data_IF_189178511263
#
_entry.id   IF_189178511263
#
_cell.length_a   1.000
_cell.length_b   1.000
_cell.length_c   1.000
_cell.angle_alpha   90.00
_cell.angle_beta   90.00
_cell.angle_gamma   90.00
#
_symmetry.space_group_name_H-M   'P 1'
#
loop_
_entity.id
_entity.type
_entity.pdbx_description
1 polymer ?
#
# COMPACT_ATOMS: atom_id res chain seq x y z
N UNK A 1 6.02 12.51 -8.05
CA UNK A 1 7.09 12.66 -8.87
C UNK A 1 8.44 12.06 -8.99
N UNK A 2 8.82 12.79 -7.57
CA UNK A 2 10.34 12.74 -7.17
C UNK A 2 10.84 10.99 -7.74
N UNK A 3 10.00 9.93 -7.36
CA UNK A 3 10.76 8.50 -7.62
C UNK A 3 10.94 8.48 -8.83
N UNK A 4 9.92 9.00 -9.72
CA UNK A 4 10.29 8.65 -11.57
C UNK A 4 11.20 9.08 -12.04
N UNK A 5 11.99 10.74 -11.00
CA UNK A 5 13.04 11.41 -11.41
C UNK A 5 14.23 10.61 -11.14
N UNK A 6 14.24 9.79 -9.99
CA UNK A 6 15.37 9.20 -9.91
C UNK A 6 15.92 7.90 -10.75
N UNK A 7 14.31 7.58 -11.26
CA UNK A 7 14.80 6.25 -11.96
C UNK A 7 14.78 6.88 -13.16
N UNK A 8 15.39 8.14 -13.86
CA UNK A 8 15.54 8.68 -15.42
C UNK A 8 14.24 8.49 -15.97
N UNK A 9 13.34 8.23 -15.71
CA UNK A 9 12.33 8.66 -16.89
C UNK A 9 12.03 10.01 -17.43
N UNK A 10 11.96 9.88 -18.49
CA UNK A 10 11.94 11.08 -19.17
C UNK A 10 10.40 11.70 -18.78
N UNK A 11 10.69 13.28 -18.97
CA UNK A 11 9.55 14.33 -18.23
C UNK A 11 8.54 14.09 -19.32
N UNK A 12 8.48 13.72 -20.71
CA UNK A 12 6.83 13.38 -20.99
C UNK A 12 5.87 11.84 -20.65
N UNK A 13 7.17 11.08 -20.16
CA UNK A 13 6.14 9.85 -19.41
C UNK A 13 5.82 9.91 -17.96
N UNK A 14 6.62 10.96 -17.66
CA UNK A 14 6.01 11.08 -15.75
C UNK A 14 4.99 11.42 -15.38
N UNK A 15 3.93 12.38 -15.66
CA UNK A 15 2.73 12.90 -16.05
C UNK A 15 1.65 11.82 -15.98
N UNK A 16 1.81 10.89 -16.89
CA UNK A 16 1.18 10.10 -17.28
C UNK A 16 0.94 8.73 -16.46
N UNK A 17 2.55 8.93 -15.50
CA UNK A 17 2.77 7.54 -14.99
C UNK A 17 2.53 7.75 -13.33
N UNK A 18 2.39 9.36 -13.08
CA UNK A 18 2.15 10.23 -11.74
C UNK A 18 0.41 10.18 -12.01
N UNK A 19 -0.29 10.55 -12.62
CA UNK A 19 -1.72 10.08 -13.21
C UNK A 19 -2.56 8.81 -12.91
N UNK A 20 -1.65 8.02 -13.49
CA UNK A 20 -2.16 6.65 -13.35
C UNK A 20 -1.92 5.92 -11.77
N UNK A 21 -1.11 6.26 -10.98
CA UNK A 21 -0.59 5.95 -9.86
C UNK A 21 -1.87 6.98 -8.95
N UNK A 22 -1.83 7.91 -9.03
CA UNK A 22 -3.28 8.90 -8.50
C UNK A 22 -4.52 7.97 -8.53
N UNK A 23 -4.73 7.79 -10.02
CA UNK A 23 -6.20 6.91 -10.44
C UNK A 23 -6.57 5.64 -9.40
N UNK A 24 -5.31 4.80 -9.39
CA UNK A 24 -5.18 3.92 -8.58
C UNK A 24 -5.65 3.70 -7.29
N UNK A 25 -5.56 5.35 -6.42
CA UNK A 25 -5.54 5.44 -4.96
C UNK A 25 -6.62 6.29 -4.67
N UNK A 26 -7.12 6.65 -5.92
CA UNK A 26 -8.44 7.59 -6.00
C UNK A 26 -8.11 9.35 -5.47
N UNK A 27 -7.33 9.27 -6.26
CA UNK A 27 -5.79 10.44 -5.45
C UNK A 27 -6.08 11.83 -7.28
N UNK A 28 -6.63 11.27 -8.38
CA UNK A 28 -6.72 12.20 -9.47
C UNK A 28 -7.10 13.43 -9.26
N UNK A 29 -7.85 13.74 -8.65
CA UNK A 29 -8.89 15.00 -8.29
C UNK A 29 -8.07 15.78 -7.29
N UNK A 30 -6.89 15.68 -7.00
CA UNK A 30 -5.86 15.77 -5.05
C UNK A 30 -4.62 16.29 -6.15
N UNK A 31 -3.66 16.42 -7.01
CA UNK A 31 -2.43 16.36 -7.93
C UNK A 31 -2.18 17.43 -7.65
N UNK A 32 -3.00 18.66 -7.26
CA UNK A 32 -2.21 20.09 -7.24
C UNK A 32 -2.11 20.11 -5.33
N UNK A 33 -2.86 19.25 -4.65
CA UNK A 33 -3.10 19.80 -3.39
C UNK A 33 -1.56 19.42 -2.36
N UNK A 34 -1.48 20.45 -1.27
CA UNK A 34 -0.26 19.95 -0.54
C UNK A 34 -0.12 19.04 0.91
N UNK A 35 0.83 18.35 0.88
CA UNK A 35 -0.08 17.47 1.98
C UNK A 35 0.01 18.18 3.57
N UNK A 36 -0.25 19.58 3.49
CA UNK A 36 -1.41 20.05 4.65
C UNK A 36 -2.62 19.86 4.36
N UNK A 37 -2.54 20.26 3.01
CA UNK A 37 -4.50 19.96 2.56
C UNK A 37 -5.04 18.95 2.69
N UNK A 38 -4.48 17.86 2.96
CA UNK A 38 -4.53 16.46 2.70
C UNK A 38 -5.26 16.27 4.54
N UNK A 39 -5.87 14.88 4.60
CA UNK A 39 -6.55 14.35 5.57
C UNK A 39 -5.30 12.76 5.31
N UNK A 40 -5.30 12.55 6.65
CA UNK A 40 -3.91 11.40 7.32
C UNK A 40 -4.25 10.14 6.25
N UNK A 41 -5.73 9.78 6.27
CA UNK A 41 -5.61 8.92 4.44
C UNK A 41 -5.72 9.31 3.30
N UNK A 42 -5.80 10.53 3.39
CA UNK A 42 -5.13 10.59 1.67
C UNK A 42 -3.83 11.00 1.86
N UNK A 43 -3.16 11.13 2.69
CA UNK A 43 -1.66 11.36 2.67
C UNK A 43 -1.42 9.97 2.79
N UNK A 44 -2.06 8.88 3.59
CA UNK A 44 -1.55 7.50 3.28
C UNK A 44 -1.76 7.23 1.87
N UNK A 45 -2.63 7.67 1.01
CA UNK A 45 -3.20 6.77 -0.22
C UNK A 45 -2.08 7.80 -1.23
N UNK A 46 -1.75 9.00 -1.03
CA UNK A 46 -0.24 9.69 -1.39
C UNK A 46 0.55 8.91 -1.40
N UNK A 47 1.04 8.08 -0.31
CA UNK A 47 2.22 7.38 -0.03
C UNK A 47 1.98 6.45 -1.05
N UNK A 48 1.34 5.96 -1.04
CA UNK A 48 1.29 4.29 -2.09
C UNK A 48 1.33 4.84 -3.39
N UNK A 49 0.71 5.58 -3.87
CA UNK A 49 0.98 6.08 -5.60
C UNK A 49 2.43 6.30 -5.62
N UNK A 50 2.68 7.13 -4.46
CA UNK A 50 4.60 7.00 -4.40
C UNK A 50 4.97 5.98 -4.73
N UNK A 51 4.89 5.11 -4.15
CA UNK A 51 5.72 3.76 -4.28
C UNK A 51 5.27 2.92 -5.26
N UNK A 52 3.79 2.94 -5.73
CA UNK A 52 3.09 2.54 -6.94
C UNK A 52 3.94 2.50 -8.08
N UNK A 53 4.51 4.22 -8.24
CA UNK A 53 4.82 5.01 -9.79
C UNK A 53 5.75 4.49 -10.60
N UNK A 54 6.58 3.84 -9.79
CA UNK A 54 7.56 3.23 -10.35
C UNK A 54 7.56 1.86 -10.89
N UNK A 55 5.93 1.26 -10.42
CA UNK A 55 5.56 -0.25 -10.83
C UNK A 55 6.80 -1.00 -10.12
N UNK A 56 6.80 -1.44 -9.05
CA UNK A 56 8.03 -2.39 -8.35
C UNK A 56 6.87 -3.66 -8.46
N UNK A 57 8.20 -4.67 -8.09
CA UNK A 57 7.24 -6.04 -8.36
C UNK A 57 6.97 -6.84 -6.78
N UNK A 58 7.75 -5.49 -5.96
CA UNK A 58 6.62 -5.65 -4.31
C UNK A 58 6.51 -4.80 -4.15
N UNK A 59 5.63 -4.57 -2.77
CA UNK A 59 5.40 -3.62 -1.79
C UNK A 59 5.31 -3.84 -0.57
N UNK A 60 6.07 -2.87 0.65
CA UNK A 60 5.82 -3.82 1.82
C UNK A 60 5.00 -2.35 2.66
N UNK A 61 4.08 -2.98 3.06
CA UNK A 61 3.54 -2.36 3.98
C UNK A 61 3.34 -2.48 5.55
N UNK A 62 3.68 -1.07 6.39
CA UNK A 62 4.39 -1.49 7.49
C UNK A 62 3.39 -0.71 8.41
N UNK A 63 1.97 -1.28 9.31
CA UNK A 63 1.34 -1.25 9.76
C UNK A 63 0.23 0.28 9.20
N UNK A 64 -0.13 0.07 7.73
CA UNK A 64 -0.80 1.05 6.89
C UNK A 64 -1.86 1.35 7.30
N UNK A 65 -2.75 1.06 8.18
CA UNK A 65 -4.38 1.50 8.54
C UNK A 65 -3.51 2.11 10.14
N UNK A 66 -2.83 1.95 10.66
CA UNK A 66 -2.75 2.20 12.51
C UNK A 66 -3.00 3.42 13.02
N UNK A 67 -2.88 4.67 12.32
CA UNK A 67 -3.05 5.76 12.47
C UNK A 67 -4.59 6.18 11.36
N UNK A 68 -5.37 5.62 10.95
CA UNK A 68 -6.82 6.06 10.31
C UNK A 68 -7.76 5.62 11.01
N UNK A 69 -8.93 5.96 10.69
CA UNK A 69 -10.24 5.34 11.23
C UNK A 69 -10.27 4.02 10.38
N UNK A 70 -11.25 3.47 10.70
CA UNK A 70 -12.27 2.36 10.22
C UNK A 70 -12.43 2.57 9.35
N UNK A 71 -13.18 3.40 8.70
CA UNK A 71 -13.41 3.24 6.86
C UNK A 71 -12.30 3.63 6.33
N UNK A 72 -11.67 4.69 6.60
CA UNK A 72 -10.39 4.95 5.82
C UNK A 72 -9.11 3.94 5.74
N UNK A 73 -9.22 2.98 7.04
CA UNK A 73 -8.35 1.62 6.84
C UNK A 73 -9.20 0.76 6.32
N UNK A 74 -9.85 0.22 6.11
CA UNK A 74 -10.28 -0.42 5.13
C UNK A 74 -10.31 0.26 3.54
N UNK A 75 -10.18 1.13 2.99
CA UNK A 75 -10.25 1.96 1.68
C UNK A 75 -8.51 1.92 1.48
N UNK A 76 -7.43 2.10 2.07
CA UNK A 76 -6.37 1.87 1.68
C UNK A 76 -5.84 0.25 2.13
N UNK A 77 -6.74 -0.63 2.34
CA UNK A 77 -6.87 -2.37 2.68
C UNK A 77 -7.16 -2.71 0.92
N UNK A 78 -7.85 -2.25 0.74
CA UNK A 78 -9.05 -2.43 -0.45
C UNK A 78 -7.76 -2.26 -1.67
N UNK A 79 -7.03 -1.16 -1.69
CA UNK A 79 -5.88 -0.82 -2.88
C UNK A 79 -4.84 -1.14 -2.63
N UNK A 80 -4.37 -2.10 -1.85
CA UNK A 80 -3.49 -2.80 -1.63
C UNK A 80 -3.85 -4.29 -2.07
N UNK A 81 -5.21 -4.84 -1.88
CA UNK A 81 -5.55 -5.98 -2.36
C UNK A 81 -5.44 -5.83 -3.44
N UNK A 82 -5.92 -4.71 -4.12
CA UNK A 82 -6.22 -4.64 -5.70
C UNK A 82 -4.94 -4.56 -6.08
N UNK A 83 -3.82 -3.93 -6.06
CA UNK A 83 -2.56 -3.88 -6.57
C UNK A 83 -2.24 -5.74 -6.59
N UNK A 84 -2.52 -6.32 -5.26
CA UNK A 84 -2.04 -7.53 -5.69
C UNK A 84 -2.74 -8.26 -6.91
N UNK A 85 -3.94 -8.18 -6.95
CA UNK A 85 -4.98 -8.97 -7.84
C UNK A 85 -4.43 -8.16 -9.44
N UNK A 86 -3.59 -7.07 -9.31
CA UNK A 86 -3.38 -6.70 -10.60
C UNK A 86 -1.81 -7.39 -10.75
N UNK A 87 -1.43 -8.55 -10.01
CA UNK A 87 0.27 -9.07 -9.98
C UNK A 87 1.45 -8.31 -9.06
N UNK A 88 1.09 -7.72 -8.46
CA UNK A 88 2.31 -6.78 -7.65
C UNK A 88 2.45 -7.82 -5.94
N UNK A 89 3.44 -8.30 -6.00
CA UNK A 89 3.75 -8.89 -4.73
C UNK A 89 3.17 -7.87 -3.65
N UNK A 90 2.45 -8.30 -2.71
CA UNK A 90 2.22 -7.27 -1.63
C UNK A 90 2.57 -7.66 0.22
N UNK A 91 3.45 -7.24 0.87
CA UNK A 91 3.97 -7.63 2.32
C UNK A 91 3.48 -7.28 3.02
N UNK A 92 2.27 -7.07 3.88
CA UNK A 92 1.34 -6.62 5.17
C UNK A 92 2.31 -7.12 6.16
N UNK A 93 2.74 -5.79 7.06
CA UNK A 93 3.16 -6.10 8.17
C UNK A 93 2.09 -5.34 9.25
N UNK A 94 1.68 -5.95 10.30
CA UNK A 94 0.40 -5.73 11.41
C UNK A 94 0.55 -6.40 12.30
N UNK A 95 -0.03 -5.95 14.03
CA UNK A 95 -0.04 -6.61 14.50
C UNK A 95 -1.51 -7.49 14.94
N UNK A 96 -2.59 -6.54 14.25
CA UNK A 96 -4.10 -6.92 14.06
C UNK A 96 -4.11 -8.08 13.20
N UNK A 97 -4.62 -8.92 13.80
CA UNK A 97 -5.07 -10.38 13.66
C UNK A 97 -6.38 -9.83 12.35
N UNK A 98 -7.38 -9.18 12.62
CA UNK A 98 -8.41 -9.41 11.64
C UNK A 98 -7.76 -8.90 10.31
N UNK A 99 -6.61 -8.22 10.03
CA UNK A 99 -6.02 -7.47 8.97
C UNK A 99 -5.05 -8.64 7.99
N UNK A 100 -4.35 -9.37 9.39
CA UNK A 100 -3.67 -10.48 8.67
C UNK A 100 -4.17 -11.49 8.26
N UNK A 101 -5.61 -11.41 8.98
CA UNK A 101 -6.32 -12.92 8.19
C UNK A 101 -6.85 -12.51 6.82
N UNK A 102 -6.82 -11.24 6.51
CA UNK A 102 -7.05 -10.96 5.09
C UNK A 102 -6.44 -11.38 3.59
N UNK A 103 -4.93 -12.20 4.09
CA UNK A 103 -3.89 -12.04 3.44
C UNK A 103 -4.08 -13.67 2.98
N UNK A 104 -3.91 -13.81 1.90
CA UNK A 104 -3.73 -15.63 1.24
C UNK A 104 -2.73 -16.35 2.24
N UNK A 105 -1.27 -15.76 2.47
CA UNK A 105 -0.03 -16.48 3.64
C UNK A 105 -0.20 -15.63 4.93
N UNK A 106 -0.06 -16.15 5.56
CA UNK A 106 0.68 -15.41 6.76
C UNK A 106 1.69 -16.06 7.58
N UNK A 107 2.65 -15.13 8.02
CA UNK A 107 4.11 -15.71 8.61
C UNK A 107 3.86 -14.91 9.94
N UNK A 108 3.79 -15.79 10.95
CA UNK A 108 3.62 -15.48 12.21
C UNK A 108 5.00 -15.55 12.69
N UNK A 109 5.34 -14.34 13.55
CA UNK A 109 6.58 -13.93 14.09
C UNK A 109 6.43 -13.62 15.72
N UNK A 110 7.33 -14.41 16.21
CA UNK A 110 7.25 -14.24 17.83
C UNK A 110 8.67 -14.10 18.95
N UNK A 111 9.24 -13.39 19.11
CA UNK A 111 10.61 -12.83 19.71
C UNK A 111 11.56 -13.13 19.02
N UNK A 112 11.71 -12.54 17.37
CA UNK A 112 12.24 -12.75 16.17
C UNK A 112 12.24 -13.76 15.85
N UNK A 113 11.66 -14.63 16.18
CA UNK A 113 11.38 -16.39 15.44
C UNK A 113 10.17 -16.63 14.40
N UNK A 114 10.01 -17.29 13.39
CA UNK A 114 8.68 -17.73 13.26
C UNK A 114 8.10 -18.90 13.85
N UNK A 115 6.98 -18.91 14.17
CA UNK A 115 6.34 -19.44 14.90
C UNK A 115 4.83 -20.11 14.31
N UNK A 116 4.46 -19.36 13.03
CA UNK A 116 4.03 -20.36 12.08
C UNK A 116 3.75 -19.73 10.51
N UNK A 117 3.43 -20.38 9.67
CA UNK A 117 3.59 -20.10 8.29
C UNK A 117 2.35 -20.94 7.77
N UNK A 118 1.52 -20.09 6.44
CA UNK A 118 0.31 -20.68 6.21
C UNK A 118 -0.60 -19.92 6.06
N UNK A 119 -1.71 -20.67 5.97
CA UNK A 119 -3.42 -20.35 5.53
C UNK A 119 -3.11 -19.79 7.03
N UNK A 120 -4.38 -18.88 6.84
CA UNK A 120 -5.37 -18.18 8.19
C UNK A 120 -5.73 -19.40 8.87
N UNK A 121 -6.04 -20.65 8.81
CA UNK A 121 -6.33 -21.67 9.28
C UNK A 121 -5.38 -22.26 9.72
N UNK A 122 -4.01 -22.44 9.13
CA UNK A 122 -2.92 -23.28 9.61
C UNK A 122 -2.15 -22.70 10.78
N UNK A 123 -1.94 -21.15 10.77
CA UNK A 123 -1.52 -20.66 11.63
C UNK A 123 -2.60 -20.11 12.96
N UNK A 124 -3.89 -20.44 13.33
CA UNK A 124 -4.84 -20.29 14.49
C UNK A 124 -5.20 -19.08 14.45
N UNK A 125 -5.95 -18.50 13.52
CA UNK A 125 -6.19 -16.78 13.11
C UNK A 125 -7.87 -16.83 12.99
#
# INVERSE_FOLDING_TARGET
>A
ELPLIYQGVPLGKREDMVMEALEKVSMEDRWQHKPAEMSGGQQQRVAIARAIATRPPIIMADEPTGALDSKTGRHVLEILHNLHEDGTTVILITHDNGIAATAERIVRISDGRIVGDGTREEVGL
#
